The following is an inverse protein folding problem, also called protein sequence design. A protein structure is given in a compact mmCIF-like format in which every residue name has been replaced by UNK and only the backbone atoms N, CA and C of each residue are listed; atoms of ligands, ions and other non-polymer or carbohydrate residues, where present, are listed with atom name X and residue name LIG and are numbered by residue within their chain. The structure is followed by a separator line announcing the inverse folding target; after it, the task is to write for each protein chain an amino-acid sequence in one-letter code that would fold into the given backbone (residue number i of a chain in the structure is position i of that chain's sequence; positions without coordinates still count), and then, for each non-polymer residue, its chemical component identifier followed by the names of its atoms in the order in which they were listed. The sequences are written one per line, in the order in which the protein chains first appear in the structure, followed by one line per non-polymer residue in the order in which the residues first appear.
data_IF_660493688537
#
_entry.id   IF_660493688537
#
_cell.length_a   1.000
_cell.length_b   1.000
_cell.length_c   1.000
_cell.angle_alpha   90.00
_cell.angle_beta   90.00
_cell.angle_gamma   90.00
#
_symmetry.space_group_name_H-M   'P 1'
#
loop_
_entity.id
_entity.type
_entity.pdbx_description
1 polymer ?
#
# COMPACT_ATOMS: atom_id res chain seq x y z
N UNK A 1 -3.13 -17.99 7.40
CA UNK A 1 -1.63 -17.47 8.27
C UNK A 1 -2.25 -16.78 9.57
N UNK A 2 -1.91 -16.56 10.35
CA UNK A 2 -1.97 -15.94 11.35
C UNK A 2 -0.39 -15.17 11.90
N UNK A 3 -0.24 -13.79 11.76
CA UNK A 3 0.88 -12.49 12.24
C UNK A 3 1.07 -12.91 13.61
N UNK A 4 2.30 -12.75 14.16
CA UNK A 4 3.11 -13.19 15.25
C UNK A 4 3.09 -12.14 15.70
N UNK A 5 2.96 -11.86 17.13
CA UNK A 5 3.10 -10.76 17.89
C UNK A 5 4.99 -9.76 17.93
N UNK A 6 5.88 -11.13 17.66
CA UNK A 6 6.85 -10.62 17.17
C UNK A 6 6.94 -9.92 15.93
N UNK A 7 6.14 -10.25 15.14
CA UNK A 7 5.88 -9.72 13.60
C UNK A 7 5.21 -8.52 13.69
N UNK A 8 4.23 -8.62 14.73
CA UNK A 8 3.25 -7.06 14.60
C UNK A 8 4.49 -6.04 15.43
N UNK A 9 5.15 -6.15 16.33
CA UNK A 9 6.52 -5.37 16.92
C UNK A 9 7.44 -5.01 15.86
N UNK A 10 7.90 -6.13 15.09
CA UNK A 10 9.04 -5.61 13.97
C UNK A 10 8.54 -4.80 12.94
N UNK A 11 7.16 -5.37 12.22
CA UNK A 11 6.17 -4.26 11.10
C UNK A 11 6.38 -3.06 11.69
N UNK A 12 5.74 -2.65 12.67
CA UNK A 12 5.46 -1.80 13.45
C UNK A 12 6.83 -0.69 13.76
N UNK A 13 7.75 -1.50 13.52
CA UNK A 13 9.30 -0.85 13.94
C UNK A 13 10.09 -0.53 12.64
N UNK A 14 9.46 -1.35 11.67
CA UNK A 14 10.06 -0.75 10.31
C UNK A 14 9.58 1.11 9.48
N UNK A 15 8.03 0.77 9.87
CA UNK A 15 7.08 1.73 9.64
C UNK A 15 7.22 2.91 10.29
N UNK A 16 8.43 2.86 11.87
CA UNK A 16 8.28 3.84 12.46
C UNK A 16 6.90 3.92 13.06
N UNK A 17 6.09 3.33 13.13
CA UNK A 17 4.79 4.14 13.49
C UNK A 17 4.58 3.92 15.66
N UNK A 18 3.58 4.26 15.99
CA UNK A 18 3.39 4.28 17.47
C UNK A 18 2.29 2.92 17.72
N UNK A 19 2.69 2.44 19.09
CA UNK A 19 0.65 2.00 19.21
C UNK A 19 -0.62 2.96 18.83
N UNK A 20 -0.14 4.38 19.20
CA UNK A 20 -1.31 5.14 18.85
C UNK A 20 -1.75 5.56 17.32
N UNK A 21 -0.64 5.12 16.57
CA UNK A 21 -0.96 5.33 15.03
C UNK A 21 -1.44 3.94 14.50
N UNK A 22 -0.79 2.57 15.02
CA UNK A 22 -1.36 1.42 14.34
C UNK A 22 -3.03 1.60 15.06
N UNK A 23 -3.30 1.94 16.28
CA UNK A 23 -4.72 1.93 16.79
C UNK A 23 -5.29 2.91 15.68
N UNK A 24 -4.82 4.27 15.53
CA UNK A 24 -5.61 4.63 14.12
C UNK A 24 -5.97 4.16 12.99
N UNK A 25 -4.83 3.70 12.25
CA UNK A 25 -4.89 2.83 11.19
C UNK A 25 -6.06 1.64 11.30
N UNK A 26 -5.91 0.86 12.30
CA UNK A 26 -6.89 -0.29 12.67
C UNK A 26 -8.34 -0.33 13.10
N UNK A 27 -8.45 1.37 13.79
CA UNK A 27 -9.65 2.05 14.27
C UNK A 27 -9.50 0.28 16.05
N UNK A 28 -8.69 0.01 16.41
CA UNK A 28 -8.22 -0.80 17.57
C UNK A 28 -7.43 0.31 18.86
N UNK A 29 -8.31 -0.04 20.05
CA UNK A 29 -7.40 1.30 21.13
C UNK A 29 -5.78 1.40 21.34
N UNK A 30 -5.55 1.75 21.49
CA UNK A 30 -3.88 1.51 22.07
C UNK A 30 -3.56 0.67 23.03
N UNK A 31 -4.73 0.67 24.02
CA UNK A 31 -4.40 -0.47 24.72
C UNK A 31 -4.38 -1.81 24.63
N UNK A 32 -5.72 -2.04 24.00
CA UNK A 32 -5.56 -3.25 23.12
C UNK A 32 -4.15 -3.66 21.74
N UNK A 33 -4.06 -2.62 21.58
CA UNK A 33 -2.78 -3.09 21.05
C UNK A 33 -1.44 -3.48 21.69
N UNK A 34 -1.33 -2.74 22.46
CA UNK A 34 -0.35 -2.70 23.80
C UNK A 34 -0.34 -4.30 23.74
N UNK A 35 -1.47 -4.29 24.05
CA UNK A 35 -1.73 -6.25 24.66
C UNK A 35 -2.02 -6.92 24.23
N UNK A 36 -1.63 -6.54 22.54
CA UNK A 36 -1.44 -7.91 22.02
C UNK A 36 0.02 -7.88 21.76
N UNK A 37 0.50 -6.79 21.59
CA UNK A 37 2.25 -6.74 21.25
C UNK A 37 2.84 -7.25 22.43
N UNK A 38 2.21 -7.00 23.92
CA UNK A 38 2.96 -7.94 24.75
C UNK A 38 2.72 -9.47 25.15
N UNK A 39 1.64 -10.04 24.16
CA UNK A 39 0.87 -11.48 24.52
C UNK A 39 0.05 -11.30 26.00
N UNK A 40 -0.39 -10.66 26.51
CA UNK A 40 -1.62 -10.41 27.56
C UNK A 40 -2.75 -10.85 27.06
N UNK A 41 -2.80 -10.72 25.84
CA UNK A 41 -4.51 -11.12 25.22
C UNK A 41 -3.94 -11.83 23.96
N UNK A 42 -5.44 -12.97 23.38
CA UNK A 42 -5.58 -13.45 22.34
C UNK A 42 -6.33 -12.86 21.03
N UNK A 43 -6.14 -11.77 20.82
CA UNK A 43 -6.79 -11.82 19.69
C UNK A 43 -7.92 -12.41 18.62
N UNK A 44 -8.53 -11.97 18.69
CA UNK A 44 -9.50 -12.68 17.25
C UNK A 44 -9.12 -12.97 16.21
N UNK A 45 -9.58 -13.80 15.18
CA UNK A 45 -8.94 -13.90 14.15
C UNK A 45 -9.25 -12.64 13.10
N UNK A 46 -9.99 -11.99 12.80
CA UNK A 46 -10.71 -11.00 12.75
C UNK A 46 -9.44 -9.54 13.09
N UNK A 47 -9.28 -9.21 14.24
CA UNK A 47 -8.75 -8.28 14.96
C UNK A 47 -6.92 -8.77 14.07
N UNK A 48 -6.48 -9.77 14.15
CA UNK A 48 -5.50 -10.17 13.55
C UNK A 48 -5.46 -9.59 11.89
N UNK A 49 -6.12 -10.00 11.50
CA UNK A 49 -6.41 -9.94 9.63
C UNK A 49 -6.65 -7.86 9.61
N UNK A 50 -7.43 -7.32 10.75
CA UNK A 50 -7.30 -6.31 10.18
C UNK A 50 -5.57 -5.53 10.86
N UNK A 51 -4.89 -5.54 11.71
CA UNK A 51 -3.81 -5.26 11.81
C UNK A 51 -2.83 -5.93 10.85
N UNK A 52 -2.49 -6.82 9.87
CA UNK A 52 -2.32 -7.34 8.72
C UNK A 52 -2.31 -6.43 7.93
N UNK A 53 -3.36 -5.86 7.65
CA UNK A 53 -3.86 -5.34 6.28
C UNK A 53 -3.52 -4.15 6.84
N UNK A 54 -3.49 -3.19 7.53
CA UNK A 54 -2.96 -2.11 8.18
C UNK A 54 -1.16 -1.88 7.57
N UNK A 55 -0.83 -2.75 8.06
CA UNK A 55 0.77 -3.03 8.01
C UNK A 55 1.20 -3.72 6.59
N UNK A 56 0.34 -4.37 5.86
CA UNK A 56 0.31 -4.09 4.38
C UNK A 56 -0.22 -3.36 3.15
N UNK A 57 -0.62 -2.27 3.79
CA UNK A 57 -0.88 -1.01 3.38
C UNK A 57 -0.18 0.09 3.73
N UNK A 58 0.57 -0.19 5.08
CA UNK A 58 1.78 0.76 5.25
C UNK A 58 3.10 0.50 4.48
N UNK A 59 3.17 -0.68 3.47
CA UNK A 59 4.48 -1.14 2.93
C UNK A 59 5.02 -2.17 3.30
N UNK A 60 4.84 -3.11 4.38
CA UNK A 60 5.29 -4.43 4.74
C UNK A 60 4.48 -5.61 3.90
N UNK A 61 5.54 -6.24 4.17
CA UNK A 61 5.10 -7.80 3.63
C UNK A 61 5.85 -8.59 4.93
N UNK A 62 4.89 -9.17 5.02
CA UNK A 62 4.92 -11.12 5.94
C UNK A 62 5.60 -12.12 5.54
N UNK A 63 6.60 -12.56 5.62
CA UNK A 63 7.09 -13.91 5.06
C UNK A 63 7.12 -14.80 5.89
N UNK A 64 6.61 -15.87 5.82
CA UNK A 64 6.20 -17.07 6.55
C UNK A 64 6.07 -17.24 7.42
N UNK A 65 6.65 -17.93 8.44
CA UNK A 65 6.02 -17.48 10.34
C UNK A 65 6.80 -16.70 11.24
N UNK A 66 7.74 -15.86 10.93
CA UNK A 66 8.63 -15.13 11.39
C UNK A 66 9.32 -13.99 10.73
N UNK A 67 9.28 -13.96 9.37
CA UNK A 67 9.99 -13.00 8.65
C UNK A 67 8.96 -11.62 8.34
N UNK A 68 9.17 -10.81 8.16
CA UNK A 68 8.73 -9.35 7.72
C UNK A 68 9.90 -8.70 6.85
N UNK A 69 9.20 -7.87 6.01
CA UNK A 69 10.17 -7.25 5.38
C UNK A 69 9.45 -5.83 4.55
N UNK A 70 9.85 -4.61 4.55
CA UNK A 70 9.30 -3.55 3.94
C UNK A 70 9.57 -3.61 2.41
N UNK A 71 8.08 -3.72 1.90
CA UNK A 71 8.02 -3.95 0.23
C UNK A 71 8.91 -2.76 -0.51
N UNK A 72 9.57 -2.99 -1.21
CA UNK A 72 10.91 -2.02 -1.82
C UNK A 72 10.48 -2.12 -3.21
N UNK A 73 10.32 -3.74 -3.53
CA UNK A 73 9.18 -3.27 -4.75
C UNK A 73 8.43 -4.22 -5.13
N UNK A 74 7.18 -4.35 -5.64
CA UNK A 74 6.27 -4.90 -6.08
C UNK A 74 5.82 -5.13 -7.89
N UNK A 75 5.61 -6.23 -8.43
CA UNK A 75 5.72 -6.46 -9.69
C UNK A 75 4.16 -6.75 -9.92
N UNK A 76 2.91 -5.76 -10.65
CA UNK A 76 1.55 -5.73 -10.99
C UNK A 76 1.68 -5.72 -12.43
N UNK A 77 1.08 -7.09 -12.83
CA UNK A 77 0.80 -7.58 -14.47
C UNK A 77 -0.09 -7.06 -14.82
N UNK A 78 -1.10 -5.97 -15.37
CA UNK A 78 -1.68 -5.25 -15.72
C UNK A 78 -1.88 -5.53 -17.58
N UNK A 79 -3.49 -6.04 -17.56
CA UNK A 79 -3.23 -6.20 -19.28
C UNK A 79 -4.84 -6.05 -19.46
N UNK A 80 -4.66 -5.46 -21.09
CA UNK A 80 -6.13 -4.79 -21.91
C UNK A 80 -6.22 -3.42 -21.07
N UNK A 81 -7.86 -3.68 -21.61
CA UNK A 81 -7.83 -2.01 -21.25
C UNK A 81 -8.23 -1.63 -20.00
N UNK A 82 -8.66 -2.63 -18.94
CA UNK A 82 -8.81 -2.04 -17.66
C UNK A 82 -7.13 -2.27 -17.24
N UNK A 83 -6.48 -2.96 -17.25
CA UNK A 83 -5.03 -2.81 -16.76
C UNK A 83 -4.93 -1.45 -16.63
N UNK A 84 -4.84 -0.93 -18.35
CA UNK A 84 -4.04 0.54 -18.66
C UNK A 84 -5.21 1.66 -17.59
N UNK A 85 -6.38 1.37 -17.55
CA UNK A 85 -6.66 2.12 -17.20
C UNK A 85 -6.78 2.31 -15.36
N UNK A 86 -6.59 0.83 -14.83
CA UNK A 86 -5.97 0.76 -13.70
C UNK A 86 -4.18 1.27 -13.48
N UNK A 87 -3.55 1.09 -14.26
CA UNK A 87 -2.13 1.78 -14.28
C UNK A 87 -2.17 3.47 -14.57
N UNK A 88 -3.30 3.78 -15.50
CA UNK A 88 -2.93 5.22 -15.37
C UNK A 88 -3.60 5.93 -14.42
N UNK A 89 -4.49 5.41 -13.17
CA UNK A 89 -4.88 5.82 -11.80
C UNK A 89 -4.04 5.75 -10.94
N UNK A 90 -2.97 4.52 -10.87
CA UNK A 90 -1.50 4.08 -9.98
C UNK A 90 -0.75 5.06 -9.83
N UNK A 91 -0.07 5.54 -11.54
CA UNK A 91 0.80 6.68 -11.72
C UNK A 91 -0.19 8.21 -11.37
N UNK A 92 -1.53 8.51 -11.61
CA UNK A 92 -1.64 9.50 -10.72
C UNK A 92 -2.18 9.53 -9.24
N UNK A 93 -2.16 8.15 -8.63
CA UNK A 93 -2.27 8.79 -7.08
C UNK A 93 -0.71 8.64 -6.43
N UNK A 94 0.51 7.86 -7.47
CA UNK A 94 1.84 8.12 -6.80
C UNK A 94 2.05 9.64 -7.13
N UNK A 95 1.88 10.25 -8.39
CA UNK A 95 2.21 11.70 -8.37
C UNK A 95 1.41 12.72 -7.52
N UNK A 96 0.08 12.68 -6.67
CA UNK A 96 -0.48 13.21 -5.61
C UNK A 96 0.32 12.83 -4.35
N UNK A 97 1.32 11.94 -4.10
CA UNK A 97 1.97 12.18 -3.03
C UNK A 97 3.38 12.22 -2.72
N UNK A 98 3.36 12.52 -1.67
CA UNK A 98 4.96 13.21 -1.32
C UNK A 98 6.07 12.38 -2.06
N UNK A 99 6.01 11.18 -2.66
CA UNK A 99 7.45 10.82 -2.98
C UNK A 99 7.29 10.88 -4.82
N UNK A 100 7.16 11.96 -5.25
CA UNK A 100 6.93 12.17 -7.08
C UNK A 100 7.69 11.72 -7.71
N UNK A 101 7.87 10.62 -7.88
CA UNK A 101 9.14 9.99 -9.09
C UNK A 101 7.90 8.62 -9.68
N UNK A 102 7.47 8.66 -11.47
CA UNK A 102 7.45 7.80 -11.63
C UNK A 102 8.83 7.26 -13.04
N UNK A 103 9.18 6.10 -13.22
CA UNK A 103 9.76 6.19 -14.47
C UNK A 103 9.23 4.71 -15.17
N UNK A 104 8.71 5.49 -16.19
CA UNK A 104 8.30 4.96 -17.42
C UNK A 104 9.24 4.95 -18.03
N UNK A 105 9.55 3.40 -19.00
CA UNK A 105 10.26 2.51 -19.60
C UNK A 105 9.68 1.63 -20.21
N UNK A 106 10.21 1.64 -22.20
CA UNK A 106 9.57 0.54 -22.82
C UNK A 106 8.07 0.53 -23.14
N UNK A 107 8.33 2.49 -23.46
CA UNK A 107 6.65 2.68 -24.28
C UNK A 107 6.67 2.39 -25.11
N UNK A 108 5.86 2.07 -25.88
CA UNK A 108 5.56 2.24 -27.45
C UNK A 108 3.71 3.39 -27.23
N UNK A 109 4.70 4.26 -27.64
CA UNK A 109 3.20 5.73 -27.74
C UNK A 109 2.19 5.40 -28.53
N UNK A 110 2.25 4.48 -29.95
CA UNK A 110 1.39 4.51 -30.75
C UNK A 110 0.09 3.34 -29.77
N UNK A 111 0.79 2.10 -29.03
CA UNK A 111 0.01 1.78 -27.73
C UNK A 111 -0.94 2.61 -26.72
N UNK A 112 0.53 3.45 -26.31
CA UNK A 112 -0.14 4.48 -25.30
C UNK A 112 -1.25 5.53 -25.92
N UNK A 113 -1.05 5.83 -26.75
CA UNK A 113 -2.44 6.67 -27.61
C UNK A 113 -3.65 6.08 -27.63
N UNK A 114 -3.32 4.74 -28.41
CA UNK A 114 -4.68 3.70 -28.54
C UNK A 114 -4.93 3.08 -27.46
N UNK A 115 -4.48 3.09 -26.17
CA UNK A 115 -5.17 3.08 -25.01
C UNK A 115 -5.00 3.79 -24.36
N UNK A 116 -4.82 4.84 -24.46
CA UNK A 116 -5.64 6.30 -23.33
C UNK A 116 -6.94 6.30 -24.14
N UNK A 117 -7.26 6.25 -25.30
CA UNK A 117 -9.00 6.19 -25.80
C UNK A 117 -9.85 7.48 -25.59
N UNK A 118 -10.85 6.82 -24.66
CA UNK A 118 -11.68 8.02 -24.09
C UNK A 118 -11.12 8.53 -22.78
N UNK A 119 -10.47 7.88 -22.32
CA UNK A 119 -9.94 7.92 -20.61
C UNK A 119 -8.57 8.64 -21.10
N UNK A 120 -7.92 8.81 -22.05
CA UNK A 120 -7.02 10.31 -22.50
C UNK A 120 -7.04 11.33 -21.82
N UNK A 121 -8.08 12.44 -22.25
CA UNK A 121 -8.25 13.49 -21.76
C UNK A 121 -8.59 13.72 -20.15
N UNK A 122 -9.78 13.05 -19.64
CA UNK A 122 -9.67 12.76 -18.04
C UNK A 122 -8.18 12.87 -17.23
N UNK A 123 -7.68 11.40 -17.46
CA UNK A 123 -6.33 11.62 -17.50
C UNK A 123 -5.13 12.50 -17.17
N UNK A 124 -5.53 13.19 -18.97
CA UNK A 124 -4.02 14.35 -18.86
C UNK A 124 -4.38 15.40 -17.80
N UNK A 125 -5.67 16.14 -18.25
CA UNK A 125 -6.70 17.05 -17.15
C UNK A 125 -6.29 16.76 -15.66
N UNK A 126 -6.54 15.64 -15.48
CA UNK A 126 -5.99 15.05 -13.82
C UNK A 126 -5.16 15.35 -13.69
N UNK A 127 -3.73 14.79 -14.10
CA UNK A 127 -2.45 15.03 -14.18
C UNK A 127 -1.84 16.62 -14.34
N UNK A 128 -2.67 17.33 -15.32
CA UNK A 128 -2.11 19.13 -15.43
C UNK A 128 -2.83 19.65 -14.31
N UNK A 129 -3.89 19.25 -13.29
CA UNK A 129 -4.40 19.48 -11.73
C UNK A 129 -3.63 19.66 -10.89
N UNK A 130 -2.44 18.76 -11.05
CA UNK A 130 -1.61 18.87 -9.85
C UNK A 130 0.18 19.82 -9.81
N UNK A 131 -0.50 20.17 -9.09
CA UNK A 131 -0.13 21.96 -8.57
C UNK A 131 1.34 21.31 -8.42
N UNK A 132 2.29 21.74 -8.78
CA UNK A 132 4.49 21.68 -8.70
C UNK A 132 4.94 20.78 -9.52
N UNK A 133 3.88 19.99 -10.45
CA UNK A 133 4.55 19.08 -11.55
C UNK A 133 5.61 20.35 -12.40
#
# INVERSE_FOLDING_TARGET
MTITTAQIRGARGILNWSQGELAERTGISATSIGAIENGSTTPRANTIAVIQKAFEDGGVEFIGLEGIKKKSSYIKILQGYDGFKEFSYDVFGVMQGDGREVLQAYVDDKSFAKWLGDEAYPHVDRMESIKGL
#
